data_IF_433288541055
#
_entry.id   IF_433288541055
#
_cell.length_a   1.000
_cell.length_b   1.000
_cell.length_c   1.000
_cell.angle_alpha   90.00
_cell.angle_beta   90.00
_cell.angle_gamma   90.00
#
_symmetry.space_group_name_H-M   'P 1'
#
loop_
_entity.id
_entity.type
_entity.pdbx_description
1 polymer ?
#
# COMPACT_ATOMS: atom_id res chain seq x y z
N UNK A 1 -6.89 -22.48 17.42
CA UNK A 1 -7.57 -21.47 15.93
C UNK A 1 -6.40 -20.68 15.10
N UNK A 2 -5.79 -21.51 13.91
CA UNK A 2 -4.61 -20.61 13.75
C UNK A 2 -5.28 -19.45 12.29
N UNK A 3 -5.30 -18.62 12.74
CA UNK A 3 -5.79 -17.04 12.04
C UNK A 3 -5.68 -17.22 10.89
N UNK A 4 -5.84 -17.45 9.97
CA UNK A 4 -5.18 -17.54 8.27
C UNK A 4 -5.22 -16.01 8.13
N UNK A 5 -4.17 -15.34 7.71
CA UNK A 5 -4.70 -14.28 7.63
C UNK A 5 -4.35 -14.55 5.87
N UNK A 6 -5.68 -13.82 5.49
CA UNK A 6 -6.24 -14.04 4.33
C UNK A 6 -5.51 -12.75 3.55
N UNK A 7 -5.07 -12.79 2.71
CA UNK A 7 -4.11 -11.68 1.42
C UNK A 7 -4.36 -12.30 0.41
N UNK A 8 -4.85 -11.50 -0.45
CA UNK A 8 -5.19 -11.75 -2.15
C UNK A 8 -3.88 -10.51 -3.00
N UNK A 9 -3.86 -11.37 -4.21
CA UNK A 9 -2.69 -11.13 -5.02
C UNK A 9 -3.19 -10.48 -5.95
N UNK A 10 -3.08 -9.39 -6.67
CA UNK A 10 -3.61 -8.93 -8.14
C UNK A 10 -2.97 -8.86 -8.87
N UNK A 11 -3.04 -8.48 -10.10
CA UNK A 11 -1.90 -7.64 -10.84
C UNK A 11 -1.11 -6.72 -10.86
N UNK A 12 -0.14 -6.57 -10.92
CA UNK A 12 0.87 -5.03 -10.80
C UNK A 12 0.27 -3.93 -10.96
N UNK A 13 0.37 -2.95 -10.15
CA UNK A 13 0.09 -1.87 -10.54
C UNK A 13 0.63 -1.08 -11.21
N UNK A 14 0.56 -0.64 -12.31
CA UNK A 14 1.26 -0.01 -13.84
C UNK A 14 0.65 1.92 -13.40
N UNK A 15 1.76 2.37 -12.34
CA UNK A 15 1.89 3.83 -11.76
C UNK A 15 3.18 4.19 -12.42
N UNK A 16 3.85 4.30 -13.36
CA UNK A 16 5.23 4.54 -13.62
C UNK A 16 5.48 6.21 -13.63
N UNK A 17 4.60 7.03 -14.76
CA UNK A 17 4.92 8.07 -13.95
C UNK A 17 3.89 9.49 -12.99
N UNK A 18 2.36 8.53 -13.49
CA UNK A 18 1.42 8.86 -12.48
C UNK A 18 0.85 7.67 -12.19
N UNK A 19 0.19 8.03 -11.17
CA UNK A 19 -0.72 6.96 -10.87
C UNK A 19 -2.07 7.33 -9.53
N UNK A 20 -3.34 6.48 -9.69
CA UNK A 20 -4.12 6.84 -8.55
C UNK A 20 -4.49 5.82 -8.15
N UNK A 21 -4.67 5.36 -6.96
CA UNK A 21 -5.07 4.55 -5.81
C UNK A 21 -6.02 5.22 -5.16
N UNK A 22 -7.76 4.46 -5.05
CA UNK A 22 -8.33 4.52 -3.83
C UNK A 22 -8.96 3.47 -3.39
N UNK A 23 -9.56 3.18 -1.91
CA UNK A 23 -10.16 1.79 -1.56
C UNK A 23 -11.18 2.44 0.18
N UNK A 24 -11.63 1.55 0.21
CA UNK A 24 -12.60 1.94 1.82
C UNK A 24 -12.12 0.30 2.59
N UNK A 25 -11.59 0.88 3.75
CA UNK A 25 -11.35 -0.06 4.36
C UNK A 25 -12.52 -0.02 5.85
N UNK A 26 -12.47 -1.16 6.96
CA UNK A 26 -12.64 -1.03 8.11
C UNK A 26 -11.87 -2.12 9.11
N UNK A 27 -11.54 -1.05 10.17
CA UNK A 27 -10.54 -2.62 11.21
C UNK A 27 -10.83 -1.71 12.76
N UNK A 28 -10.45 -3.14 13.63
CA UNK A 28 -10.09 -2.33 15.37
C UNK A 28 -8.87 -2.66 15.30
N UNK A 29 -8.17 -3.42 14.27
CA UNK A 29 -6.69 -3.83 14.37
C UNK A 29 -5.41 -2.68 14.32
N UNK A 30 -4.84 -1.84 15.30
CA UNK A 30 -3.79 -1.12 15.44
C UNK A 30 -2.61 -1.64 14.61
N UNK A 31 -2.06 -2.26 13.70
CA UNK A 31 -1.29 -2.44 13.15
C UNK A 31 -1.83 -3.89 11.82
N UNK A 32 -1.08 -3.43 10.43
CA UNK A 32 -1.57 -4.19 9.45
C UNK A 32 -1.21 -3.44 8.39
N UNK A 33 -0.23 -4.42 7.18
CA UNK A 33 -0.19 -4.06 5.83
C UNK A 33 -1.56 -4.23 5.10
N UNK A 34 -1.91 -3.52 4.79
CA UNK A 34 -3.05 -3.10 3.63
C UNK A 34 -2.90 -3.42 2.34
N UNK A 35 -1.60 -2.45 1.80
CA UNK A 35 -0.98 -2.73 0.52
C UNK A 35 0.45 -2.99 0.20
N UNK A 36 0.64 -3.39 -0.32
CA UNK A 36 2.59 -3.71 -0.68
C UNK A 36 2.72 -4.20 -2.33
N UNK A 37 3.28 -3.06 -2.93
CA UNK A 37 3.83 -3.48 -4.49
C UNK A 37 5.35 -3.04 -4.20
N UNK A 38 5.98 -3.76 -4.89
CA UNK A 38 7.80 -3.13 -5.31
C UNK A 38 8.44 -3.79 -6.45
N UNK A 39 9.22 -3.16 -6.70
CA UNK A 39 9.97 -3.54 -8.18
C UNK A 39 10.58 -4.76 -7.59
N UNK A 40 11.34 -5.18 -8.48
CA UNK A 40 12.41 -6.30 -8.45
C UNK A 40 13.55 -6.01 -8.04
N UNK A 41 14.78 -6.62 -7.36
CA UNK A 41 15.80 -6.47 -7.05
C UNK A 41 17.01 -6.66 -8.25
N UNK A 42 17.42 -5.62 -8.71
CA UNK A 42 18.00 -4.66 -7.49
C UNK A 42 17.58 -3.43 -7.47
N UNK A 43 16.30 -3.00 -7.94
CA UNK A 43 15.36 -1.96 -8.18
C UNK A 43 15.06 -1.71 -6.46
N UNK A 44 15.05 -0.52 -5.57
CA UNK A 44 13.75 -0.59 -4.33
C UNK A 44 12.56 0.07 -4.16
N UNK A 45 12.31 0.26 -5.45
CA UNK A 45 10.98 1.02 -6.10
C UNK A 45 9.88 0.17 -5.16
N UNK A 46 9.25 0.97 -4.78
CA UNK A 46 8.02 0.19 -3.76
C UNK A 46 6.78 1.28 -3.24
N UNK A 47 5.38 0.62 -3.55
CA UNK A 47 4.06 1.35 -2.91
C UNK A 47 3.88 0.54 -2.10
N UNK A 48 3.34 1.19 -0.82
CA UNK A 48 2.64 0.46 0.65
C UNK A 48 2.25 1.68 1.46
N UNK A 49 0.90 0.62 1.90
CA UNK A 49 -0.14 1.20 3.19
C UNK A 49 -0.56 0.54 4.24
N UNK A 50 0.60 1.04 5.52
CA UNK A 50 -0.06 0.41 6.59
C UNK A 50 -1.11 1.01 7.70
N UNK A 51 -1.01 0.61 8.36
CA UNK A 51 -1.68 0.64 9.69
C UNK A 51 -0.65 0.51 10.94
N UNK A 52 -0.09 1.54 11.73
CA UNK A 52 0.55 1.12 12.48
C UNK A 52 0.36 2.03 13.50
N UNK A 53 0.31 1.76 15.24
CA UNK A 53 -0.68 2.13 16.65
C UNK A 53 -1.75 2.99 15.72
N UNK A 54 -2.70 2.24 15.35
CA UNK A 54 -3.47 2.67 14.74
C UNK A 54 -3.96 3.78 13.64
N UNK A 55 -2.95 4.16 13.40
CA UNK A 55 -2.54 5.34 12.22
C UNK A 55 -2.50 4.88 10.43
N UNK A 56 -2.45 5.38 9.72
CA UNK A 56 -2.39 4.93 8.77
C UNK A 56 -1.39 5.76 8.06
N UNK A 57 -0.06 5.12 6.85
CA UNK A 57 0.91 5.69 6.46
C UNK A 57 0.72 4.99 5.03
N UNK A 58 1.33 5.82 4.19
CA UNK A 58 1.72 5.68 2.69
C UNK A 58 3.31 5.73 2.69
N UNK A 59 3.91 4.32 2.20
CA UNK A 59 5.19 4.64 1.76
C UNK A 59 5.71 4.14 0.51
N UNK A 60 6.03 5.36 -0.07
CA UNK A 60 6.64 5.04 -1.58
C UNK A 60 8.27 5.51 -1.63
N UNK A 61 8.73 4.80 -2.67
CA UNK A 61 10.09 5.21 -2.85
C UNK A 61 10.53 4.66 -4.41
N UNK A 62 11.28 5.96 -5.27
CA UNK A 62 10.92 5.79 -6.55
C UNK A 62 12.19 5.30 -6.80
N UNK A 63 13.42 4.71 -6.08
CA UNK A 63 14.68 4.33 -6.21
C UNK A 63 15.91 5.02 -5.52
N UNK A 64 15.19 5.87 -4.79
CA UNK A 64 16.50 7.41 -4.42
C UNK A 64 15.99 7.29 -2.80
N UNK A 65 14.97 6.19 -2.29
CA UNK A 65 15.32 5.86 -0.97
C UNK A 65 13.36 6.40 -0.24
N UNK A 66 13.04 5.46 0.79
CA UNK A 66 11.77 5.80 1.20
C UNK A 66 11.39 6.72 1.73
N UNK A 67 9.83 7.56 1.16
CA UNK A 67 9.52 8.53 2.00
C UNK A 67 7.69 8.09 2.37
N UNK A 68 7.71 7.99 3.98
CA UNK A 68 6.87 7.55 4.41
C UNK A 68 6.04 9.01 4.74
N UNK A 69 4.62 8.88 4.56
CA UNK A 69 3.91 9.98 4.90
C UNK A 69 2.52 9.42 5.98
N UNK A 70 2.22 10.24 7.26
CA UNK A 70 0.94 9.99 7.58
C UNK A 70 -0.59 10.58 7.17
N UNK A 71 -0.99 9.66 7.06
CA UNK A 71 -1.99 10.09 6.67
C UNK A 71 -3.55 11.07 7.21
N UNK A 72 -3.43 10.56 8.74
CA UNK A 72 -4.44 11.18 9.28
C UNK A 72 -3.89 11.51 11.10
N UNK A 73 -4.27 12.46 11.04
CA UNK A 73 -4.00 12.84 12.63
C UNK A 73 -4.78 11.98 13.67
N UNK A 74 -5.97 11.72 13.07
CA UNK A 74 -6.45 10.90 14.16
C UNK A 74 -6.43 9.50 14.02
N UNK A 75 -6.82 8.32 14.86
CA UNK A 75 -6.89 6.92 14.86
C UNK A 75 -7.78 6.35 14.03
N UNK A 76 -7.72 5.49 13.42
CA UNK A 76 -8.14 5.16 11.79
C UNK A 76 -8.83 3.38 11.92
N UNK A 77 -8.37 3.34 13.12
CA UNK A 77 -8.79 1.85 13.86
C UNK A 77 -10.23 1.74 15.12
N UNK A 78 -11.27 2.35 14.17
CA UNK A 78 -12.24 2.73 15.28
C UNK A 78 -13.06 1.30 14.76
N UNK A 79 -13.34 0.95 13.78
CA UNK A 79 -14.48 -0.16 13.38
C UNK A 79 -15.14 0.68 12.35
N UNK A 80 -15.04 2.04 12.14
CA UNK A 80 -16.03 2.57 11.02
C UNK A 80 -15.36 2.25 9.48
N UNK A 81 -16.03 2.83 8.33
CA UNK A 81 -15.35 2.68 7.33
C UNK A 81 -14.58 4.27 7.58
N UNK A 82 -13.61 4.20 6.33
CA UNK A 82 -12.58 4.85 5.76
C UNK A 82 -12.41 5.27 4.47
N UNK A 83 -12.35 6.10 4.24
CA UNK A 83 -11.89 6.13 1.98
C UNK A 83 -10.58 6.77 2.41
N UNK A 84 -9.65 6.06 1.85
CA UNK A 84 -8.41 6.47 1.39
C UNK A 84 -8.27 6.61 -0.10
N UNK A 85 -7.38 7.54 -0.49
CA UNK A 85 -6.96 7.94 -1.68
C UNK A 85 -5.33 8.81 -1.96
N UNK A 86 -5.13 7.99 -3.22
CA UNK A 86 -3.74 8.21 -3.17
C UNK A 86 -3.80 8.54 -4.60
N UNK A 87 -3.01 9.89 -4.64
CA UNK A 87 -2.76 10.07 -5.86
C UNK A 87 -1.03 10.47 -5.96
N UNK A 88 -0.37 10.58 -7.54
CA UNK A 88 0.94 11.18 -7.69
C UNK A 88 1.07 11.86 -8.85
N UNK A 89 1.88 12.75 -9.19
CA UNK A 89 2.29 12.74 -10.64
C UNK A 89 3.90 12.97 -10.17
N UNK A 90 4.42 12.72 -10.90
CA UNK A 90 5.75 12.14 -10.83
C UNK A 90 6.47 12.17 -9.23
N UNK A 91 7.15 13.11 -8.82
CA UNK A 91 7.48 13.18 -6.74
C UNK A 91 6.66 13.30 -6.27
N UNK A 92 5.51 14.54 -6.91
CA UNK A 92 4.66 15.34 -5.92
C UNK A 92 2.66 13.76 -5.84
N UNK A 93 3.09 14.04 -4.57
CA UNK A 93 1.92 12.99 -4.16
C UNK A 93 0.90 13.74 -3.19
N UNK A 94 0.02 13.04 -3.36
CA UNK A 94 -0.97 13.79 -2.66
C UNK A 94 -1.83 12.34 -2.27
N UNK A 95 -1.89 12.36 -0.50
CA UNK A 95 -2.87 11.21 -0.11
C UNK A 95 -3.96 12.21 0.63
N UNK A 96 -5.16 11.44 0.80
CA UNK A 96 -6.66 11.89 1.46
C UNK A 96 -7.50 10.50 2.21
N UNK A 97 -7.68 10.93 3.75
CA UNK A 97 -8.37 10.03 4.25
C UNK A 97 -9.63 10.79 4.77
N UNK A 98 -10.60 9.95 4.29
CA UNK A 98 -12.43 10.39 4.58
C UNK A 98 -12.03 12.30 4.22
N UNK A 99 -11.17 12.42 3.05
CA UNK A 99 -11.48 13.94 2.35
C UNK A 99 -10.24 15.20 2.80
N UNK A 100 -10.14 14.84 3.89
CA UNK A 100 -8.65 15.85 4.63
C UNK A 100 -7.29 14.89 3.86
N UNK A 101 -7.12 15.69 3.12
CA UNK A 101 -5.82 16.19 2.28
C UNK A 101 -4.38 16.04 2.98
N UNK A 102 -3.21 15.52 2.82
CA UNK A 102 -2.22 15.31 3.10
C UNK A 102 -0.93 15.41 1.82
N UNK A 103 -0.58 16.51 1.50
CA UNK A 103 0.22 16.30 0.33
C UNK A 103 2.03 16.77 0.51
N UNK A 104 2.63 15.71 -0.12
CA UNK A 104 4.15 15.15 0.02
C UNK A 104 4.86 14.77 -1.13
N UNK A 105 6.48 15.04 -0.87
CA UNK A 105 7.17 14.72 -2.17
C UNK A 105 8.46 14.07 -1.79
N UNK A 106 7.75 12.40 -2.60
CA UNK A 106 8.80 11.45 -2.65
C UNK A 106 10.11 12.61 -2.99
N UNK A 107 11.12 11.58 -2.09
CA UNK A 107 12.59 12.04 -2.00
C UNK A 107 13.22 11.82 -3.51
N UNK A 108 14.10 12.52 -3.97
CA UNK A 108 15.24 12.51 -4.86
C UNK A 108 16.10 13.03 -4.27
N UNK A 109 17.60 12.40 -5.15
CA UNK A 109 19.17 12.79 -4.94
C UNK A 109 19.66 14.24 -5.35
N UNK A 110 18.66 14.06 -6.34
CA UNK A 110 18.80 16.05 -7.27
C UNK A 110 17.47 15.79 -8.07
N UNK A 111 17.23 17.37 -8.43
CA UNK A 111 16.25 17.37 -9.14
C UNK A 111 16.27 16.42 -10.47
N UNK A 112 17.15 15.71 -10.74
CA UNK A 112 17.15 14.56 -11.82
C UNK A 112 16.55 13.07 -10.89
N UNK A 113 16.74 12.87 -9.89
CA UNK A 113 15.86 11.84 -9.20
C UNK A 113 15.04 11.40 -9.95
N UNK A 114 14.91 10.15 -9.92
CA UNK A 114 13.56 9.18 -10.64
C UNK A 114 12.52 9.51 -10.32
N UNK A 115 11.61 10.16 -10.83
CA UNK A 115 10.18 10.18 -10.67
C UNK A 115 9.62 9.06 -10.82
N UNK A 116 9.86 8.12 -11.35
CA UNK A 116 9.37 7.06 -11.91
C UNK A 116 9.09 5.92 -10.66
N UNK A 117 8.01 5.02 -10.97
CA UNK A 117 7.69 4.29 -9.98
C UNK A 117 7.63 2.92 -10.81
N UNK A 118 8.87 2.12 -10.88
CA UNK A 118 8.76 1.14 -11.61
C UNK A 118 8.53 -0.43 -10.84
N UNK A 119 7.12 -0.46 -10.35
CA UNK A 119 6.80 -2.31 -9.98
C UNK A 119 6.98 -3.47 -10.91
N UNK A 120 7.01 -4.40 -10.74
CA UNK A 120 7.50 -5.64 -11.16
C UNK A 120 7.00 -6.81 -10.52
N UNK A 121 6.60 -6.56 -9.07
CA UNK A 121 6.11 -7.91 -8.37
C UNK A 121 4.18 -7.78 -8.54
N UNK A 122 3.33 -9.04 -8.01
CA UNK A 122 1.60 -8.74 -7.98
C UNK A 122 1.60 -7.23 -6.50
N UNK A 123 0.66 -6.82 -6.94
CA UNK A 123 -0.31 -6.15 -5.87
C UNK A 123 -0.54 -6.78 -4.66
N UNK A 124 -0.26 -7.01 -3.50
CA UNK A 124 -0.51 -8.02 -2.19
C UNK A 124 -1.59 -6.95 -1.66
N UNK A 125 -2.50 -7.51 -1.61
CA UNK A 125 -3.53 -6.91 -0.52
C UNK A 125 -3.67 -7.45 1.01
N UNK A 126 -3.80 -7.15 2.25
CA UNK A 126 -4.03 -7.76 3.52
C UNK A 126 -2.98 -8.76 3.60
N UNK A 127 -1.70 -9.04 2.95
CA UNK A 127 -0.36 -9.29 3.67
C UNK A 127 0.17 -9.67 2.57
N UNK A 128 1.84 -10.21 3.04
CA UNK A 128 2.43 -10.89 1.56
C UNK A 128 2.31 -12.36 1.80
N UNK A 129 1.34 -12.95 2.60
CA UNK A 129 1.24 -14.97 2.15
C UNK A 129 2.82 -15.49 2.55
N UNK A 130 2.80 -16.75 2.43
CA UNK A 130 3.81 -17.35 2.15
C UNK A 130 4.40 -17.72 1.10
N UNK A 131 5.14 -17.99 0.40
CA UNK A 131 7.14 -17.40 1.25
C UNK A 131 7.24 -16.26 1.51
N UNK A 132 6.34 -15.75 2.47
CA UNK A 132 7.59 -14.24 2.63
C UNK A 132 9.10 -14.14 2.29
N UNK A 133 9.99 -14.56 1.92
CA UNK A 133 10.99 -14.86 2.02
C UNK A 133 11.36 -14.11 0.87
N UNK A 134 10.34 -14.14 -0.50
CA UNK A 134 10.91 -13.71 -1.73
C UNK A 134 10.24 -12.30 -2.16
N UNK A 135 10.03 -12.02 -1.30
CA UNK A 135 9.65 -10.16 -1.22
C UNK A 135 10.73 -9.76 -0.22
N UNK A 136 11.21 -8.93 -1.18
CA UNK A 136 11.92 -7.38 -0.39
C UNK A 136 11.43 -6.71 0.33
N UNK A 137 11.14 -6.72 1.76
CA UNK A 137 10.58 -5.90 2.31
C UNK A 137 12.18 -5.05 2.97
N UNK A 138 11.54 -3.39 2.91
CA UNK A 138 12.47 -2.86 3.17
C UNK A 138 11.91 -2.49 4.86
N UNK A 139 13.14 -2.13 6.03
CA UNK A 139 13.02 -2.11 7.33
C UNK A 139 12.31 -0.54 7.92
N UNK A 140 11.72 0.17 6.88
CA UNK A 140 10.73 1.31 7.33
C UNK A 140 9.64 0.91 6.77
N UNK A 141 9.08 -0.51 6.37
CA UNK A 141 7.59 -0.62 6.26
C UNK A 141 7.27 -2.24 7.47
N UNK A 142 7.32 -1.25 8.76
CA UNK A 142 7.21 -1.98 9.59
C UNK A 142 6.30 -2.81 9.90
N UNK A 143 4.39 -3.13 9.47
CA UNK A 143 3.73 -4.44 9.53
C UNK A 143 4.44 -5.17 8.84
N UNK A 144 5.33 -4.89 7.64
CA UNK A 144 5.33 -6.28 6.50
C UNK A 144 6.94 -6.35 7.58
N UNK A 145 7.59 -5.98 7.76
CA UNK A 145 8.84 -6.17 8.39
C UNK A 145 8.87 -7.20 9.64
N UNK A 146 7.15 -7.47 10.44
CA UNK A 146 6.88 -7.49 11.70
C UNK A 146 5.73 -9.09 11.33
N UNK A 147 5.41 -9.55 10.04
CA UNK A 147 4.90 -9.87 9.15
C UNK A 147 3.43 -10.08 9.82
N UNK A 148 2.80 -8.78 10.21
CA UNK A 148 1.16 -7.90 10.35
C UNK A 148 0.70 -8.24 9.54
N UNK A 149 0.31 -9.04 8.71
CA UNK A 149 -0.86 -8.87 7.84
C UNK A 149 -2.42 -7.82 8.63
N UNK A 150 -2.92 -6.63 7.60
CA UNK A 150 -4.12 -6.20 7.44
C UNK A 150 -5.62 -7.55 8.27
N UNK A 151 -6.07 -7.32 9.41
CA UNK A 151 -7.00 -8.03 9.60
C UNK A 151 -8.40 -6.74 9.34
N UNK A 152 -9.73 -7.09 8.51
CA UNK A 152 -10.86 -6.16 9.02
C UNK A 152 -11.73 -6.18 7.29
N UNK A 153 -11.87 -5.56 7.13
CA UNK A 153 -12.95 -5.28 5.74
C UNK A 153 -12.41 -4.34 4.77
N UNK A 154 -12.17 -4.47 3.42
CA UNK A 154 -12.00 -3.85 2.41
C UNK A 154 -12.83 -3.77 0.97
N UNK A 155 -12.98 -2.93 0.89
CA UNK A 155 -13.98 -2.46 -0.71
C UNK A 155 -13.74 -1.76 -1.76
N UNK A 156 -14.51 -1.13 -2.38
CA UNK A 156 -14.34 -0.03 -3.67
C UNK A 156 -12.63 0.32 -3.85
N UNK A 157 -12.06 -1.00 -4.29
CA UNK A 157 -10.73 -0.87 -5.11
C UNK A 157 -10.88 -0.19 -6.16
N UNK A 158 -9.56 1.27 -6.52
CA UNK A 158 -9.56 1.53 -8.05
C UNK A 158 -8.25 1.66 -8.46
N UNK A 159 -7.84 1.38 -9.22
CA UNK A 159 -6.51 1.47 -9.71
C UNK A 159 -6.09 2.60 -10.81
N UNK A 160 -5.68 3.54 -11.06
CA UNK A 160 -6.07 4.04 -12.08
C UNK A 160 -7.17 4.63 -12.77
N UNK A 161 -7.89 5.08 -11.78
CA UNK A 161 -9.66 5.08 -12.48
C UNK A 161 -10.51 4.08 -12.93
N UNK A 162 -9.58 2.88 -12.78
CA UNK A 162 -10.35 1.56 -12.95
C UNK A 162 -10.68 0.59 -11.82
N UNK A 163 -12.09 0.55 -11.71
CA UNK A 163 -12.44 -0.51 -10.62
C UNK A 163 -12.08 -2.00 -10.99
N UNK A 164 -11.63 -2.45 -9.17
CA UNK A 164 -11.17 -3.62 -9.61
C UNK A 164 -12.15 -4.33 -8.61
N UNK A 165 -12.62 -5.53 -8.86
CA UNK A 165 -12.88 -6.70 -8.44
C UNK A 165 -12.44 -7.41 -7.54
N UNK A 166 -11.94 -7.04 -6.50
CA UNK A 166 -10.86 -7.72 -5.51
C UNK A 166 -11.55 -9.06 -4.77
N UNK A 167 -12.94 -8.94 -4.97
CA UNK A 167 -14.02 -10.52 -4.30
C UNK A 167 -13.23 -11.72 -5.60
N UNK A 168 -13.28 -11.74 -7.57
CA UNK A 168 -13.16 -12.22 -7.65
C UNK A 168 -11.51 -13.09 -7.67
N UNK A 169 -10.89 -12.13 -7.25
CA UNK A 169 -8.81 -12.53 -6.97
C UNK A 169 -9.26 -13.86 -5.82
N UNK A 170 -9.60 -13.74 -4.83
CA UNK A 170 -10.04 -14.43 -3.53
C UNK A 170 -10.63 -15.83 -4.03
N UNK A 171 -11.39 -15.89 -4.85
CA UNK A 171 -12.10 -17.44 -5.19
C UNK A 171 -11.27 -17.62 -5.94
N UNK A 172 -10.17 -17.46 -6.75
CA UNK A 172 -9.36 -18.33 -8.02
C UNK A 172 -7.88 -18.37 -7.42
N UNK A 173 -7.56 -18.00 -5.51
CA UNK A 173 -6.81 -18.69 -5.14
C UNK A 173 -6.79 -19.06 -4.00
N UNK A 174 -7.86 -20.10 -3.74
CA UNK A 174 -8.12 -20.97 -2.91
C UNK A 174 -8.34 -22.55 -3.55
N UNK A 175 -7.03 -22.72 -4.35
CA UNK A 175 -6.99 -23.97 -5.07
C UNK A 175 -5.22 -24.78 -4.76
#
# INVERSE_FOLDING_TARGET
MKRSHLFQVLPTWNAKKDGNISFKFRTNEPYGLILFNSGKPPRTDLFAVEIYNGQIYIQIDLGAGPSKQRGSKKRINDGAWHNVTFRRVGRDAQMSVDGLKTDFKAMGKNSKGSATLELDSNLYIGGLGPPFSDVPVPAGLWTAALHQGFVGCFKDLVLNNEPIDVASFATEQDF
#
